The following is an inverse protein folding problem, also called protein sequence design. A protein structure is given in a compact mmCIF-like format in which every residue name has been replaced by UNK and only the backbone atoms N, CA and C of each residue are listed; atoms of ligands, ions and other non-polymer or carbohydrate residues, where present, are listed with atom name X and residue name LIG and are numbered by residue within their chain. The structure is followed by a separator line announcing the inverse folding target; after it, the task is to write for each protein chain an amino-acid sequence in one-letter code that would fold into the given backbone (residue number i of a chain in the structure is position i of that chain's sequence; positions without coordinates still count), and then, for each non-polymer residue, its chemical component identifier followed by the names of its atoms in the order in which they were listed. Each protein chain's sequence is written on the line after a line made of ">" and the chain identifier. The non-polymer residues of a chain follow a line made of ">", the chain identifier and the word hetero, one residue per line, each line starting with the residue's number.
data_IF_695104056174
#
_entry.id   IF_695104056174
#
_cell.length_a   1.000
_cell.length_b   1.000
_cell.length_c   1.000
_cell.angle_alpha   90.00
_cell.angle_beta   90.00
_cell.angle_gamma   90.00
#
_symmetry.space_group_name_H-M   'P 1'
#
loop_
_entity.id
_entity.type
_entity.pdbx_description
1 polymer ?
#
# COMPACT_ATOMS: atom_id res chain seq x y z
N UNK A 1 -13.72 29.48 8.13
CA UNK A 1 -14.57 28.57 9.13
C UNK A 1 -13.28 27.86 9.92
N UNK A 2 -13.33 28.52 11.08
CA UNK A 2 -12.68 27.21 12.03
C UNK A 2 -12.62 26.05 12.53
N UNK A 3 -12.06 24.86 12.14
CA UNK A 3 -12.18 23.92 12.75
C UNK A 3 -12.52 23.26 13.98
N UNK A 4 -13.65 22.76 14.10
CA UNK A 4 -14.36 22.16 15.56
C UNK A 4 -13.27 21.34 16.16
N UNK A 5 -12.25 20.84 16.05
CA UNK A 5 -11.50 19.97 16.36
C UNK A 5 -10.00 20.01 15.80
N UNK A 6 -9.08 19.79 16.61
CA UNK A 6 -8.07 20.35 16.85
C UNK A 6 -6.78 18.97 16.62
N UNK A 7 -5.92 19.03 15.56
CA UNK A 7 -5.15 17.54 15.41
C UNK A 7 -4.41 17.28 16.75
N UNK A 8 -4.38 16.14 16.35
CA UNK A 8 -4.45 15.30 17.71
C UNK A 8 -5.30 14.98 18.93
N UNK A 9 -6.66 15.85 18.62
CA UNK A 9 -7.66 15.44 19.03
C UNK A 9 -8.26 14.02 19.41
N UNK A 10 -8.14 13.37 21.18
CA UNK A 10 -9.48 12.01 21.26
C UNK A 10 -10.90 12.71 20.96
N UNK A 11 -11.40 12.02 19.78
CA UNK A 11 -12.68 11.78 19.85
C UNK A 11 -13.68 10.62 19.44
N UNK A 12 -14.48 10.64 19.70
CA UNK A 12 -15.34 9.47 19.08
C UNK A 12 -16.02 9.79 17.50
N UNK A 13 -15.74 8.48 16.72
CA UNK A 13 -15.69 8.18 15.24
C UNK A 13 -17.03 7.18 15.22
N UNK A 14 -18.19 7.64 14.01
CA UNK A 14 -19.16 6.63 14.01
C UNK A 14 -18.73 6.40 12.27
N UNK A 15 -18.43 5.40 11.94
CA UNK A 15 -18.86 4.26 10.75
C UNK A 15 -20.09 3.64 10.47
N UNK A 16 -20.54 3.85 8.95
CA UNK A 16 -21.70 2.89 9.19
C UNK A 16 -21.33 1.37 9.28
N UNK A 17 -22.80 1.11 9.86
CA UNK A 17 -22.84 -0.26 10.60
C UNK A 17 -22.22 -0.81 11.63
N UNK A 18 -21.07 0.13 12.18
CA UNK A 18 -20.50 -0.60 13.39
C UNK A 18 -20.72 0.91 14.57
N UNK A 19 -20.15 0.72 16.30
CA UNK A 19 -20.53 1.54 17.43
C UNK A 19 -19.67 2.46 17.06
N UNK A 20 -20.02 3.45 17.99
CA UNK A 20 -19.28 4.44 17.79
C UNK A 20 -17.97 4.20 18.56
N UNK A 21 -16.57 4.74 17.99
CA UNK A 21 -15.32 3.82 18.32
C UNK A 21 -14.13 5.30 18.80
N UNK A 22 -13.77 5.04 19.55
CA UNK A 22 -12.70 6.29 20.34
C UNK A 22 -11.67 6.20 18.82
N UNK A 23 -11.03 7.30 18.49
CA UNK A 23 -10.38 7.33 18.10
C UNK A 23 -9.21 9.15 17.46
N UNK A 24 -8.17 9.43 17.20
CA UNK A 24 -8.01 10.32 17.78
C UNK A 24 -7.39 11.02 15.71
N UNK A 25 -7.78 12.55 15.79
CA UNK A 25 -7.69 13.19 14.61
C UNK A 25 -5.97 13.02 14.24
N UNK A 26 -5.38 12.88 12.96
CA UNK A 26 -4.41 12.73 12.54
C UNK A 26 -4.34 13.93 11.68
N UNK A 27 -5.01 14.29 10.67
CA UNK A 27 -4.80 15.61 9.03
C UNK A 27 -6.74 15.75 9.60
N UNK A 28 -6.56 16.95 8.70
CA UNK A 28 -7.76 17.69 8.11
C UNK A 28 -7.65 18.07 6.87
N UNK A 29 -8.67 18.17 6.26
CA UNK A 29 -8.61 18.85 4.61
C UNK A 29 -9.99 19.55 4.21
N UNK A 30 -10.27 20.27 3.54
CA UNK A 30 -11.15 20.65 2.73
C UNK A 30 -11.47 20.28 1.50
N UNK A 31 -12.40 19.47 1.53
CA UNK A 31 -13.21 18.94 0.06
C UNK A 31 -13.05 20.04 -0.55
N UNK A 32 -13.92 18.75 -1.74
CA UNK A 32 -14.00 19.69 -3.46
C UNK A 32 -15.69 20.54 -3.04
N UNK A 33 -16.22 19.95 -1.94
CA UNK A 33 -17.60 20.58 -1.55
C UNK A 33 -17.75 21.81 -0.34
N UNK A 34 -16.31 21.46 0.00
CA UNK A 34 -15.90 23.11 0.66
C UNK A 34 -16.29 22.41 2.39
N UNK A 35 -16.76 21.24 2.71
CA UNK A 35 -17.22 20.66 3.52
C UNK A 35 -15.78 20.32 4.21
N UNK A 36 -15.26 20.09 5.27
CA UNK A 36 -14.04 19.89 6.40
C UNK A 36 -14.26 18.52 6.12
N UNK A 37 -13.34 17.62 6.25
CA UNK A 37 -12.91 16.59 6.25
C UNK A 37 -11.85 16.06 6.96
N UNK A 38 -12.00 14.91 8.29
CA UNK A 38 -11.30 14.76 9.33
C UNK A 38 -10.97 13.59 9.03
N UNK A 39 -9.66 13.68 8.99
CA UNK A 39 -9.12 11.53 9.26
C UNK A 39 -8.49 11.41 10.49
N UNK A 40 -9.21 10.18 10.75
CA UNK A 40 -9.29 9.37 11.93
C UNK A 40 -8.81 8.06 12.20
N UNK A 41 -7.34 8.47 12.87
CA UNK A 41 -7.08 6.84 13.35
C UNK A 41 -7.36 6.43 14.09
N UNK A 42 -7.95 5.02 14.29
CA UNK A 42 -8.73 4.57 15.52
C UNK A 42 -8.10 3.61 16.61
N UNK A 43 -8.19 4.15 17.88
CA UNK A 43 -7.53 3.30 18.95
C UNK A 43 -7.83 1.66 18.71
N UNK A 44 -6.91 0.82 18.69
CA UNK A 44 -7.34 -0.34 18.71
C UNK A 44 -7.23 -1.25 17.41
N UNK A 45 -7.15 -0.70 16.41
CA UNK A 45 -6.95 -0.76 15.04
C UNK A 45 -6.02 -0.07 14.04
N UNK A 46 -4.98 -0.62 13.72
CA UNK A 46 -4.26 0.21 11.91
C UNK A 46 -4.94 0.33 11.23
N UNK A 47 -6.57 1.05 11.76
CA UNK A 47 -7.02 1.26 10.09
C UNK A 47 -7.64 3.07 10.62
N UNK A 48 -7.73 3.84 9.49
CA UNK A 48 -8.16 4.88 9.53
C UNK A 48 -9.23 5.46 9.01
N UNK A 49 -10.23 6.34 8.86
CA UNK A 49 -10.74 7.19 7.86
C UNK A 49 -11.16 8.73 7.80
N UNK A 50 -11.57 8.90 6.62
CA UNK A 50 -11.81 10.62 5.95
C UNK A 50 -13.46 10.96 6.75
N UNK A 51 -13.61 11.47 7.27
CA UNK A 51 -15.20 11.32 7.77
C UNK A 51 -15.48 13.23 7.74
N UNK A 52 -16.66 13.45 8.02
CA UNK A 52 -17.25 14.85 8.11
C UNK A 52 -17.30 14.74 9.77
N UNK A 53 -17.31 16.19 9.88
CA UNK A 53 -17.88 16.56 11.35
C UNK A 53 -19.28 16.01 11.97
N UNK A 54 -20.35 15.58 10.89
CA UNK A 54 -21.18 14.91 11.39
C UNK A 54 -21.29 13.58 12.01
N UNK A 55 -20.23 12.73 11.58
CA UNK A 55 -20.22 11.72 12.03
C UNK A 55 -18.48 11.36 13.44
N UNK A 56 -18.47 12.78 14.22
CA UNK A 56 -17.89 13.06 15.34
C UNK A 56 -17.94 13.60 16.36
N UNK A 57 -17.34 12.77 17.65
CA UNK A 57 -17.76 13.91 18.51
C UNK A 57 -16.75 14.10 19.64
N UNK A 58 -16.61 15.09 20.55
CA UNK A 58 -15.75 15.18 21.52
C UNK A 58 -15.72 14.44 22.47
N UNK A 59 -14.62 13.48 22.95
CA UNK A 59 -14.35 12.47 23.34
C UNK A 59 -15.27 12.60 24.73
N UNK A 60 -15.69 13.63 25.32
CA UNK A 60 -15.79 14.21 26.63
C UNK A 60 -17.82 14.08 26.85
N UNK A 61 -17.99 13.86 25.57
CA UNK A 61 -19.15 13.63 25.37
C UNK A 61 -19.40 12.23 24.80
N UNK A 62 -19.64 11.25 25.72
CA UNK A 62 -19.72 10.15 25.86
C UNK A 62 -21.14 9.54 25.37
N UNK A 63 -20.90 8.60 24.06
CA UNK A 63 -22.49 7.97 23.43
C UNK A 63 -23.06 7.45 24.74
N UNK A 64 -24.59 7.73 25.01
CA UNK A 64 -24.93 7.06 26.10
C UNK A 64 -25.00 5.24 25.97
N UNK A 65 -24.66 4.75 24.33
CA UNK A 65 -25.28 3.42 24.03
C UNK A 65 -23.91 2.59 23.95
N UNK A 66 -22.40 3.98 24.52
CA UNK A 66 -21.20 2.97 24.47
C UNK A 66 -21.21 1.81 25.51
N UNK A 67 -21.59 2.40 26.55
CA UNK A 67 -21.55 1.25 27.97
C UNK A 67 -22.27 -0.26 27.91
N UNK A 68 -23.31 -0.15 27.07
CA UNK A 68 -23.82 -1.27 27.00
C UNK A 68 -23.33 -2.15 25.66
N UNK A 69 -22.00 -1.56 25.62
CA UNK A 69 -21.46 -2.62 24.46
C UNK A 69 -21.07 -4.04 25.18
N UNK A 70 -21.22 -5.36 24.51
CA UNK A 70 -20.43 -6.25 24.86
C UNK A 70 -19.52 -6.92 24.06
N UNK A 71 -18.76 -5.95 23.04
CA UNK A 71 -17.69 -5.97 22.81
C UNK A 71 -16.28 -5.95 23.19
N UNK A 72 -15.76 -6.70 23.89
CA UNK A 72 -14.65 -6.91 24.47
C UNK A 72 -13.52 -6.18 23.90
N UNK A 73 -13.48 -6.03 22.53
CA UNK A 73 -12.57 -5.51 21.82
C UNK A 73 -12.44 -3.27 21.92
N UNK A 74 -13.94 -3.27 21.42
CA UNK A 74 -13.82 -2.01 21.78
C UNK A 74 -13.73 -1.44 23.40
N UNK A 75 -14.78 -2.35 24.29
CA UNK A 75 -14.14 -2.11 25.81
C UNK A 75 -12.74 -1.72 26.17
N UNK A 76 -11.46 -2.61 25.37
CA UNK A 76 -10.25 -1.80 25.63
C UNK A 76 -10.01 -1.06 25.01
N UNK A 77 -10.15 -0.81 23.67
CA UNK A 77 -10.02 0.55 23.36
C UNK A 77 -10.61 1.67 23.87
N UNK A 78 -11.58 1.62 24.53
CA UNK A 78 -12.12 2.51 25.17
C UNK A 78 -11.05 2.94 26.82
N UNK A 79 -10.96 1.92 27.29
CA UNK A 79 -10.04 1.40 28.53
C UNK A 79 -8.29 2.36 28.43
N UNK A 80 -8.21 2.45 26.83
CA UNK A 80 -6.74 3.06 26.29
C UNK A 80 -7.05 4.45 25.74
N UNK A 81 -8.39 4.78 25.54
CA UNK A 81 -8.84 6.48 25.30
C UNK A 81 -9.33 6.60 26.35
N UNK A 82 -9.31 6.54 27.63
CA UNK A 82 -9.74 6.70 28.92
C UNK A 82 -7.84 6.95 29.23
N UNK A 83 -7.34 5.88 29.37
CA UNK A 83 -5.34 6.41 29.73
C UNK A 83 -5.01 7.87 28.98
N UNK A 84 -5.27 8.01 27.58
CA UNK A 84 -4.59 8.29 26.61
C UNK A 84 -5.47 10.07 27.19
N UNK A 85 -6.54 10.02 27.63
CA UNK A 85 -7.92 11.39 28.35
C UNK A 85 -6.76 12.15 29.10
N UNK A 86 -6.63 10.56 30.00
CA UNK A 86 -5.76 11.04 31.24
C UNK A 86 -4.46 11.76 31.21
N UNK A 87 -4.31 11.15 30.26
CA UNK A 87 -2.68 11.65 29.71
C UNK A 87 -1.64 10.72 30.40
N UNK A 88 -1.85 9.93 30.72
CA UNK A 88 -0.89 8.71 31.52
C UNK A 88 -0.44 8.18 29.94
N UNK A 89 -1.20 8.06 28.93
CA UNK A 89 -0.62 7.89 27.43
C UNK A 89 -0.05 8.83 26.35
N UNK A 90 0.80 8.82 26.07
CA UNK A 90 0.91 9.68 24.83
C UNK A 90 0.22 9.44 23.33
N UNK A 91 -0.28 10.59 22.89
CA UNK A 91 -0.92 10.22 21.38
C UNK A 91 0.34 10.31 20.17
N UNK A 92 1.42 10.67 20.64
CA UNK A 92 2.68 10.98 19.75
C UNK A 92 2.89 9.66 18.66
N UNK A 93 2.31 8.25 18.71
CA UNK A 93 2.76 7.00 18.12
C UNK A 93 1.67 6.19 18.69
N UNK A 94 0.36 6.66 17.64
CA UNK A 94 -1.13 5.76 18.22
C UNK A 94 -0.18 4.41 17.43
N UNK A 95 0.54 3.80 16.40
CA UNK A 95 0.71 2.75 15.80
C UNK A 95 1.58 2.16 16.62
N UNK A 96 2.13 2.75 17.18
CA UNK A 96 3.35 1.46 18.41
C UNK A 96 2.02 1.22 19.47
N UNK A 97 1.13 2.26 19.85
CA UNK A 97 0.52 2.32 20.68
C UNK A 97 -0.71 0.85 20.82
N UNK A 98 -1.12 0.95 19.47
CA UNK A 98 -2.59 -0.19 18.89
C UNK A 98 -1.32 -1.51 18.73
N UNK A 99 0.17 -1.52 18.33
CA UNK A 99 0.65 -2.94 18.45
C UNK A 99 1.21 -3.29 19.56
N UNK A 100 1.34 -2.48 20.57
CA UNK A 100 1.45 -2.98 22.29
C UNK A 100 0.11 -3.68 22.85
N UNK A 101 -0.99 -3.08 22.75
CA UNK A 101 -2.02 -3.43 23.06
C UNK A 101 -2.95 -4.15 22.48
N UNK A 102 -2.95 -4.45 21.56
CA UNK A 102 -3.42 -5.42 20.06
C UNK A 102 -2.23 -5.86 19.22
N UNK A 103 -1.17 -6.85 19.66
CA UNK A 103 -0.32 -7.06 18.95
C UNK A 103 -1.25 -7.89 17.98
N UNK A 104 -1.07 -7.84 16.42
CA UNK A 104 -1.56 -8.66 15.38
C UNK A 104 -1.81 -10.04 15.82
N UNK A 105 -2.99 -10.44 16.03
CA UNK A 105 -2.64 -11.93 16.13
C UNK A 105 -2.86 -12.64 15.23
N UNK A 106 -2.94 -11.63 13.98
CA UNK A 106 -2.00 -12.38 12.90
C UNK A 106 -0.89 -13.03 13.34
N UNK A 107 -0.41 -14.27 14.21
CA UNK A 107 -0.07 -15.14 13.28
C UNK A 107 -0.33 -15.06 11.82
N UNK A 108 0.51 -14.94 11.24
CA UNK A 108 0.48 -14.85 9.32
C UNK A 108 0.09 -16.07 9.64
N UNK A 109 -1.04 -17.01 9.61
CA UNK A 109 -1.33 -18.25 8.62
C UNK A 109 -0.40 -17.73 7.46
N UNK A 110 0.47 -17.76 7.29
CA UNK A 110 1.31 -18.21 5.86
C UNK A 110 -0.02 -19.32 5.27
N UNK A 111 -0.30 -18.77 4.16
CA UNK A 111 -1.77 -18.99 3.58
C UNK A 111 -1.23 -21.45 3.68
N UNK A 112 -2.08 -21.68 4.29
CA UNK A 112 -1.77 -23.07 4.48
C UNK A 112 -1.15 -23.25 3.89
N UNK A 113 0.90 -23.94 4.35
CA UNK A 113 1.41 -24.18 3.41
C UNK A 113 0.77 -25.16 2.21
N UNK A 114 0.70 -24.93 1.02
CA UNK A 114 0.06 -26.15 -0.24
C UNK A 114 1.34 -27.03 0.41
N UNK A 115 1.18 -28.39 0.29
CA UNK A 115 2.14 -29.40 1.06
C UNK A 115 3.44 -28.89 -0.30
N UNK A 116 4.27 -28.88 0.74
CA UNK A 116 5.79 -28.18 0.37
C UNK A 116 5.49 -28.85 -1.27
N UNK A 117 5.72 -28.70 -2.12
CA UNK A 117 6.10 -28.26 -3.59
C UNK A 117 7.77 -28.66 -3.26
N UNK A 118 8.31 -29.76 -3.62
CA UNK A 118 9.78 -29.69 -3.23
C UNK A 118 10.59 -28.69 -3.80
N UNK A 119 10.92 -28.25 -2.26
CA UNK A 119 11.61 -26.64 -1.98
C UNK A 119 13.12 -26.62 -1.76
N UNK A 120 13.88 -28.21 -2.47
CA UNK A 120 14.95 -28.39 -2.36
C UNK A 120 15.59 -27.91 -4.46
N UNK A 121 14.68 -27.30 -4.95
CA UNK A 121 14.97 -26.92 -5.88
C UNK A 121 15.14 -25.49 -5.80
N UNK A 122 16.19 -24.75 -5.57
CA UNK A 122 16.72 -23.25 -5.98
C UNK A 122 15.89 -22.57 -7.15
N UNK A 123 14.78 -21.52 -6.95
CA UNK A 123 14.54 -20.96 -8.03
C UNK A 123 15.48 -20.71 -9.20
N UNK A 124 15.54 -21.48 -10.30
CA UNK A 124 16.84 -20.86 -11.31
C UNK A 124 16.45 -19.79 -12.06
N UNK A 125 17.06 -18.84 -12.51
CA UNK A 125 16.68 -17.85 -12.57
C UNK A 125 16.63 -17.41 -14.23
N UNK A 126 16.95 -18.79 -14.87
CA UNK A 126 16.75 -18.80 -16.05
C UNK A 126 14.69 -19.56 -16.12
N UNK A 127 14.62 -20.08 -15.58
CA UNK A 127 13.22 -20.08 -15.19
C UNK A 127 12.24 -18.38 -15.23
N UNK A 128 12.63 -17.86 -14.48
CA UNK A 128 12.08 -16.58 -14.15
C UNK A 128 12.15 -15.75 -15.27
N UNK A 129 13.44 -15.62 -16.08
CA UNK A 129 13.38 -15.19 -17.07
C UNK A 129 12.45 -15.86 -18.59
N UNK A 130 12.59 -16.92 -18.50
CA UNK A 130 11.29 -16.78 -19.38
C UNK A 130 9.79 -17.21 -19.12
N UNK A 131 9.58 -16.89 -17.40
CA UNK A 131 8.54 -16.36 -16.81
C UNK A 131 7.88 -14.91 -17.59
N UNK A 132 8.79 -14.49 -16.95
CA UNK A 132 8.75 -12.43 -17.54
C UNK A 132 8.43 -12.32 -18.92
N UNK A 133 9.41 -13.89 -19.93
CA UNK A 133 8.96 -13.11 -21.06
C UNK A 133 7.84 -13.61 -21.84
N UNK A 134 6.93 -14.87 -21.10
CA UNK A 134 6.10 -15.34 -21.15
C UNK A 134 4.88 -14.63 -20.86
N UNK A 135 5.33 -13.78 -19.61
CA UNK A 135 4.07 -12.92 -19.47
C UNK A 135 3.63 -11.35 -20.39
N UNK A 136 4.68 -11.15 -20.76
CA UNK A 136 4.84 -9.99 -21.70
C UNK A 136 4.48 -10.36 -23.07
N UNK A 137 4.78 -11.51 -23.26
CA UNK A 137 4.15 -11.60 -24.22
C UNK A 137 2.36 -12.53 -24.68
N UNK A 138 1.98 -12.86 -22.96
CA UNK A 138 0.55 -13.10 -22.75
C UNK A 138 0.24 -12.07 -23.16
N UNK A 139 0.34 -11.04 -22.58
CA UNK A 139 -0.25 -9.42 -22.30
C UNK A 139 -0.49 -8.86 -23.58
N UNK A 140 0.80 -8.96 -24.51
CA UNK A 140 0.70 -8.19 -25.65
C UNK A 140 -0.74 -8.76 -26.21
N UNK A 141 -0.62 -10.31 -26.35
CA UNK A 141 -1.54 -10.69 -27.29
C UNK A 141 -3.51 -10.79 -26.54
N UNK A 142 -2.96 -9.98 -25.17
CA UNK A 142 -4.53 -9.68 -24.22
C UNK A 142 -5.10 -8.50 -24.83
N UNK A 143 -4.09 -7.84 -25.10
CA UNK A 143 -4.53 -6.59 -25.59
C UNK A 143 -5.94 -6.49 -27.17
N UNK A 144 -5.89 -7.93 -27.56
CA UNK A 144 -7.11 -7.63 -28.11
C UNK A 144 -8.74 -7.51 -27.41
N UNK A 145 -8.66 -7.96 -26.23
CA UNK A 145 -9.62 -8.50 -25.81
C UNK A 145 -9.67 -8.03 -24.02
N UNK A 146 -10.57 -7.15 -23.96
CA UNK A 146 -11.01 -6.10 -22.74
C UNK A 146 -11.34 -6.86 -21.15
N UNK A 147 -10.91 -7.48 -20.48
CA UNK A 147 -11.33 -7.19 -19.28
C UNK A 147 -10.56 -8.22 -18.11
N UNK A 148 -10.45 -7.36 -16.85
CA UNK A 148 -10.52 -7.95 -15.27
C UNK A 148 -9.68 -6.89 -14.53
N UNK A 149 -10.72 -6.11 -13.72
CA UNK A 149 -9.72 -5.31 -12.72
C UNK A 149 -9.68 -6.39 -11.26
N UNK A 150 -8.75 -6.27 -10.54
CA UNK A 150 -7.48 -6.93 -9.29
C UNK A 150 -7.62 -6.00 -8.35
N UNK A 151 -8.20 -6.43 -7.13
CA UNK A 151 -8.04 -6.29 -5.53
C UNK A 151 -6.72 -5.16 -5.23
N UNK A 152 -7.11 -3.83 -4.98
CA UNK A 152 -5.67 -2.79 -4.67
C UNK A 152 -4.86 -3.20 -3.38
N UNK A 153 -5.62 -4.19 -2.45
CA UNK A 153 -5.51 -4.46 -1.51
C UNK A 153 -4.06 -5.80 -1.36
N UNK A 154 -3.90 -6.62 -2.95
CA UNK A 154 -2.69 -7.16 -2.93
C UNK A 154 -1.43 -6.56 -3.50
N UNK A 155 -1.70 -4.91 -3.63
CA UNK A 155 -0.84 -4.47 -4.55
C UNK A 155 -0.25 -3.41 -3.02
N UNK A 156 -1.09 -2.75 -2.12
CA UNK A 156 -0.21 -2.57 -0.66
C UNK A 156 0.38 -3.41 0.04
N UNK A 157 0.20 -4.65 0.34
CA UNK A 157 0.99 -5.93 0.64
C UNK A 157 1.98 -6.23 -0.01
N UNK A 158 2.13 -6.08 -1.32
CA UNK A 158 3.81 -6.44 -2.11
C UNK A 158 4.55 -4.92 -1.39
N UNK A 159 3.69 -4.02 -1.88
CA UNK A 159 4.30 -2.73 -1.95
C UNK A 159 5.02 -2.91 0.14
N UNK A 160 4.10 -3.15 0.45
CA UNK A 160 4.62 -2.77 2.13
C UNK A 160 6.07 -4.01 2.23
N UNK A 161 5.86 -5.41 1.83
CA UNK A 161 7.53 -5.86 1.45
C UNK A 161 8.91 -5.36 0.98
N UNK A 162 8.02 -4.89 0.03
CA UNK A 162 9.39 -4.07 -0.93
C UNK A 162 9.66 -2.83 -0.44
N UNK A 163 9.09 -1.91 -0.04
CA UNK A 163 9.33 -0.45 1.21
C UNK A 163 9.97 -0.95 2.22
N UNK A 164 9.50 -1.99 3.21
CA UNK A 164 10.26 -2.73 4.23
C UNK A 164 11.75 -3.54 3.59
N UNK A 165 12.03 -3.83 1.75
CA UNK A 165 13.31 -3.72 1.77
C UNK A 165 13.74 -2.52 1.18
N UNK A 166 13.76 -1.78 0.55
CA UNK A 166 14.34 -0.91 -0.22
C UNK A 166 14.57 0.35 1.52
N UNK A 167 13.61 1.01 2.68
CA UNK A 167 13.75 2.43 2.89
C UNK A 167 14.56 2.38 4.07
N UNK A 168 15.41 1.37 4.83
CA UNK A 168 15.56 0.86 5.76
C UNK A 168 17.24 0.17 5.85
N UNK A 169 18.42 0.97 5.27
CA UNK A 169 20.00 1.02 5.67
C UNK A 169 20.65 0.45 6.27
N UNK A 170 19.41 0.16 7.95
CA UNK A 170 20.24 -0.70 9.18
C UNK A 170 18.92 -1.26 9.84
N UNK A 171 20.13 -2.43 9.93
CA UNK A 171 19.38 -3.77 10.86
C UNK A 171 18.07 -4.24 10.75
N UNK A 172 18.13 -5.02 9.56
CA UNK A 172 17.06 -5.47 9.37
C UNK A 172 17.89 -7.16 8.91
N UNK A 173 17.21 -8.34 9.69
CA UNK A 173 17.41 -9.42 9.46
C UNK A 173 17.85 -10.21 8.06
N UNK A 174 19.24 -10.42 8.18
CA UNK A 174 19.74 -11.09 6.47
C UNK A 174 18.78 -11.82 6.03
N UNK A 175 18.29 -10.83 5.02
CA UNK A 175 17.51 -11.15 3.64
C UNK A 175 18.07 -12.13 2.96
N UNK A 176 17.92 -13.54 2.57
CA UNK A 176 18.37 -14.66 1.74
C UNK A 176 18.16 -13.87 0.10
N UNK A 177 19.03 -14.47 -0.32
CA UNK A 177 19.02 -14.04 -2.09
C UNK A 177 17.17 -14.73 -2.84
N UNK A 178 17.33 -15.90 -1.85
CA UNK A 178 16.10 -16.51 -1.82
C UNK A 178 14.67 -15.88 -1.99
N UNK A 179 14.58 -15.04 -0.73
CA UNK A 179 13.62 -13.97 -0.26
C UNK A 179 13.51 -13.23 -1.21
N UNK A 180 14.50 -12.49 -1.97
CA UNK A 180 14.47 -11.40 -3.02
C UNK A 180 14.35 -11.79 -3.81
N UNK A 181 14.80 -12.98 -4.68
CA UNK A 181 14.15 -13.58 -5.83
C UNK A 181 12.46 -14.10 -5.72
N UNK A 182 11.73 -14.58 -5.08
CA UNK A 182 10.47 -14.80 -4.33
C UNK A 182 9.86 -13.44 -4.57
N UNK A 183 10.07 -12.20 -3.87
CA UNK A 183 9.72 -11.32 -4.15
C UNK A 183 9.42 -10.59 -5.47
N UNK A 184 10.51 -10.87 -6.47
CA UNK A 184 10.45 -10.73 -7.78
C UNK A 184 9.47 -11.50 -8.51
N UNK A 185 9.60 -12.55 -8.32
CA UNK A 185 8.80 -13.76 -8.93
C UNK A 185 7.26 -12.96 -8.74
N UNK A 186 6.64 -12.59 -7.48
CA UNK A 186 5.67 -12.19 -6.93
C UNK A 186 5.29 -10.91 -8.30
N UNK A 187 6.13 -9.84 -8.38
CA UNK A 187 6.25 -9.12 -9.00
C UNK A 187 5.59 -9.55 -11.20
N UNK A 188 6.56 -10.65 -11.33
CA UNK A 188 6.26 -11.11 -12.40
C UNK A 188 4.65 -11.69 -12.97
N UNK A 189 4.25 -12.61 -11.77
CA UNK A 189 3.20 -12.75 -11.46
C UNK A 189 1.90 -12.16 -11.48
N UNK A 190 2.61 -10.49 -11.11
CA UNK A 190 1.56 -9.53 -11.22
C UNK A 190 1.07 -8.76 -12.23
N UNK A 191 -0.36 -9.02 -12.46
CA UNK A 191 -1.16 -8.32 -13.11
C UNK A 191 -1.14 -6.73 -13.04
N UNK A 192 -0.83 -5.66 -12.74
CA UNK A 192 -1.55 -4.43 -12.26
C UNK A 192 -2.73 -3.66 -13.21
N UNK A 193 -3.67 -3.29 -12.85
CA UNK A 193 -4.39 -2.56 -13.76
C UNK A 193 -3.69 -1.29 -14.09
N UNK A 194 -4.35 -0.97 -14.92
CA UNK A 194 -2.92 0.70 -15.62
C UNK A 194 -3.48 2.22 -14.75
N UNK A 195 -4.74 2.31 -13.97
CA UNK A 195 -4.92 2.95 -13.43
C UNK A 195 -3.62 2.67 -12.13
N UNK A 196 -3.17 1.75 -11.55
CA UNK A 196 -2.38 1.21 -10.52
C UNK A 196 -1.10 1.62 -10.84
N UNK A 197 -0.58 1.81 -12.14
CA UNK A 197 0.69 1.73 -12.80
C UNK A 197 0.87 3.32 -12.93
N UNK A 198 -0.05 4.03 -13.54
CA UNK A 198 0.02 5.51 -13.07
C UNK A 198 0.41 5.56 -11.90
N UNK A 199 -0.52 5.46 -10.91
CA UNK A 199 -0.05 6.26 -9.71
C UNK A 199 1.50 6.18 -8.97
N UNK A 200 2.35 5.69 -10.05
CA UNK A 200 3.84 5.54 -10.17
C UNK A 200 4.36 4.35 -9.08
N UNK A 201 3.28 4.18 -7.86
CA UNK A 201 4.22 3.51 -6.58
C UNK A 201 4.92 2.13 -7.11
N UNK A 202 4.46 1.29 -7.80
CA UNK A 202 5.30 0.01 -8.73
C UNK A 202 6.30 0.01 -9.44
N UNK A 203 5.86 0.96 -10.51
CA UNK A 203 6.93 1.96 -11.18
C UNK A 203 9.02 2.02 -10.60
N UNK A 204 8.10 2.76 -9.69
CA UNK A 204 9.07 3.27 -8.43
C UNK A 204 9.96 2.50 -8.09
N UNK A 205 9.30 1.13 -7.40
CA UNK A 205 9.68 0.02 -6.85
C UNK A 205 10.48 -0.59 -7.36
N UNK A 206 10.31 -1.05 -9.10
CA UNK A 206 10.80 -1.55 -9.85
C UNK A 206 12.14 -1.04 -10.11
N UNK A 207 11.74 0.28 -10.44
CA UNK A 207 13.02 1.41 -10.62
C UNK A 207 14.26 1.37 -9.46
N UNK A 208 13.57 1.42 -8.66
CA UNK A 208 14.92 1.67 -7.71
C UNK A 208 15.00 0.06 -7.28
N UNK A 209 14.39 -1.09 -7.35
CA UNK A 209 15.21 -2.41 -7.36
C UNK A 209 16.02 -2.66 -8.26
N UNK A 210 15.82 -2.29 -9.35
CA UNK A 210 16.71 -2.04 -10.85
C UNK A 210 18.33 -1.53 -10.53
N UNK A 211 18.01 -0.11 -10.08
CA UNK A 211 19.22 0.69 -9.40
C UNK A 211 20.05 0.04 -8.43
N UNK A 212 19.30 -0.74 -7.51
CA UNK A 212 19.98 -1.02 -6.35
C UNK A 212 20.57 -2.35 -7.00
N UNK A 213 20.32 -3.72 -8.03
CA UNK A 213 20.73 -4.64 -8.19
C UNK A 213 21.68 -4.84 -9.47
N UNK A 214 21.53 -3.62 -10.19
CA UNK A 214 22.18 -3.70 -11.59
C UNK A 214 23.73 -3.43 -11.61
N UNK A 215 24.03 -2.90 -10.52
CA UNK A 215 25.69 -2.37 -10.10
C UNK A 215 25.81 -3.20 -9.47
N UNK A 216 25.37 -4.79 -8.80
CA UNK A 216 25.51 -5.75 -7.99
C UNK A 216 26.78 -6.44 -8.27
N UNK A 217 27.78 -6.75 -7.28
CA UNK A 217 28.97 -7.53 -7.91
C UNK A 217 28.72 -9.44 -7.62
N UNK A 218 27.47 -9.38 -7.06
CA UNK A 218 26.53 -11.04 -7.47
C UNK A 218 25.90 -10.87 -8.92
N UNK A 219 26.23 -12.05 -10.19
CA UNK A 219 25.61 -11.83 -11.65
C UNK A 219 24.20 -12.15 -11.33
N UNK A 220 23.81 -12.96 -10.44
CA UNK A 220 22.60 -13.64 -10.73
C UNK A 220 21.50 -12.71 -9.72
N UNK A 221 22.08 -11.62 -9.16
CA UNK A 221 21.20 -10.36 -8.29
C UNK A 221 21.90 -8.87 -9.54
N UNK A 222 22.50 -9.08 -9.79
CA UNK A 222 22.80 -8.19 -11.47
C UNK A 222 21.47 -8.38 -12.91
N UNK A 223 21.84 -10.13 -12.72
CA UNK A 223 20.73 -10.49 -13.69
C UNK A 223 19.00 -9.70 -13.26
N UNK A 224 18.88 -10.18 -11.80
CA UNK A 224 17.49 -10.09 -11.53
C UNK A 224 17.09 -8.18 -11.47
N UNK A 225 18.28 -7.55 -11.35
CA UNK A 225 17.99 -6.37 -11.62
C UNK A 225 17.93 -5.84 -13.13
N UNK A 226 18.77 -6.35 -14.55
CA UNK A 226 18.25 -6.45 -15.70
C UNK A 226 16.72 -6.67 -15.64
N UNK A 227 16.24 -7.78 -15.32
CA UNK A 227 14.83 -8.42 -15.52
C UNK A 227 13.69 -7.44 -14.90
N UNK A 228 14.57 -6.84 -13.38
CA UNK A 228 13.63 -5.48 -12.88
C UNK A 228 13.60 -4.59 -14.45
N UNK A 229 14.57 -3.86 -14.54
CA UNK A 229 14.44 -3.24 -15.65
C UNK A 229 13.62 -3.41 -17.32
N UNK A 230 13.76 -4.67 -17.37
CA UNK A 230 13.23 -4.82 -18.20
C UNK A 230 11.27 -5.17 -18.05
N UNK A 231 10.93 -5.28 -17.44
CA UNK A 231 9.34 -5.52 -16.05
C UNK A 231 9.12 -3.69 -16.16
N UNK A 232 9.82 -2.74 -15.57
CA UNK A 232 9.85 -1.17 -15.26
C UNK A 232 9.05 -1.00 -16.86
N UNK A 233 10.20 -1.01 -17.88
CA UNK A 233 10.14 -0.47 -19.34
C UNK A 233 8.67 -1.16 -19.67
N UNK A 234 8.20 -2.66 -19.65
CA UNK A 234 7.37 -2.95 -20.12
C UNK A 234 5.87 -2.30 -19.71
N UNK A 235 5.70 -2.31 -18.49
CA UNK A 235 5.16 -1.56 -17.75
C UNK A 235 4.72 0.01 -17.91
N UNK A 236 6.00 0.36 -17.76
CA UNK A 236 5.67 1.80 -17.84
C UNK A 236 5.52 2.04 -19.61
N UNK A 237 4.88 0.91 -20.66
CA UNK A 237 4.68 1.52 -21.82
C UNK A 237 3.18 0.79 -21.71
N UNK A 238 3.04 0.32 -20.84
CA UNK A 238 1.38 0.08 -20.72
C UNK A 238 0.72 0.81 -19.95
N UNK A 239 1.64 1.87 -18.76
CA UNK A 239 0.71 2.86 -18.14
C UNK A 239 0.54 3.70 -19.33
N UNK A 240 1.81 4.39 -19.86
CA UNK A 240 1.57 5.80 -20.26
C UNK A 240 1.97 5.74 -22.22
N UNK A 241 1.40 4.43 -22.74
CA UNK A 241 1.45 4.45 -24.21
C UNK A 241 0.83 5.30 -24.98
N UNK A 242 -0.73 5.24 -24.14
CA UNK A 242 -1.67 6.39 -24.31
C UNK A 242 -1.06 7.91 -24.90
N UNK A 243 -0.70 8.27 -23.83
CA UNK A 243 -0.15 9.12 -23.35
C UNK A 243 1.25 9.72 -24.40
N UNK A 244 2.00 8.72 -24.19
CA UNK A 244 3.13 8.87 -25.38
C UNK A 244 2.59 8.95 -26.88
N UNK A 245 1.86 8.23 -27.46
CA UNK A 245 1.19 8.38 -28.65
C UNK A 245 0.77 9.65 -29.12
N UNK A 246 -0.25 10.48 -27.78
CA UNK A 246 -0.80 11.57 -27.94
C UNK A 246 0.25 12.33 -28.11
N UNK A 247 1.24 12.26 -27.26
CA UNK A 247 2.84 13.62 -27.30
C UNK A 247 3.07 14.02 -28.33
N UNK A 248 3.34 12.57 -29.21
CA UNK A 248 3.92 12.20 -29.85
C UNK A 248 3.44 12.62 -31.52
N UNK A 249 2.09 12.78 -31.67
CA UNK A 249 0.88 13.28 -32.41
C UNK A 249 1.38 14.70 -32.30
N UNK A 250 0.93 15.26 -31.46
CA UNK A 250 1.18 16.91 -31.45
C UNK A 250 2.36 17.24 -32.07
N UNK A 251 3.59 16.74 -31.30
CA UNK A 251 4.73 17.30 -32.18
C UNK A 251 5.11 16.96 -33.26
N UNK A 252 4.34 16.37 -34.17
CA UNK A 252 4.58 16.04 -35.59
C UNK A 252 3.68 16.81 -35.79
N UNK A 253 2.29 16.80 -35.76
CA UNK A 253 1.38 18.04 -35.90
C UNK A 253 2.19 19.73 -36.22
N UNK A 254 2.84 19.70 -34.96
CA UNK A 254 4.04 21.18 -35.06
C UNK A 254 5.07 21.36 -35.64
N UNK A 255 5.60 19.98 -36.29
CA UNK A 255 6.67 20.18 -37.42
C UNK A 255 6.29 20.55 -38.56
N UNK A 256 5.00 19.87 -39.39
CA UNK A 256 4.36 20.22 -40.59
C UNK A 256 4.30 21.19 -40.64
N UNK A 257 3.84 22.36 -39.93
CA UNK A 257 3.58 23.51 -39.96
C UNK A 257 4.97 24.60 -40.04
N UNK A 258 6.32 23.82 -40.05
CA UNK A 258 7.42 24.69 -40.19
C UNK A 258 7.64 25.03 -41.39
N UNK A 259 7.27 23.60 -41.91
CA UNK A 259 8.23 23.78 -43.48
C UNK A 259 7.00 23.88 -44.24
N UNK A 260 6.09 24.71 -44.41
CA UNK A 260 5.63 26.04 -45.46
C UNK A 260 5.99 27.51 -45.18
#
# INVERSE_FOLDING_TARGET
>A
MESDFQDRELVWAKMKGFPWWPGIITDNKISQSNEVQYRIDFIGENSHIWTNQASIRKYSNTPSDIYKTTNKKLQKCIEIAEKVHSRELSTNNLFSLNNTFFPNKSKIKLPKKRPPKDINSEPKLSSIEKKLDQSIKSTQNLKAHNKKGFSIAKIEKLQKQLCLFIGKNIQFPSITKVEIVNVFEEFINYEPDKNILQQSFVLKSLKHFKEQFLSSKDPELASLGKLAHKLYLYWRDVAYGEYIDEQTEKVSKITTFKTI
#
